data_IF_634979764206
#
_entry.id   IF_634979764206
#
_cell.length_a   1.000
_cell.length_b   1.000
_cell.length_c   1.000
_cell.angle_alpha   90.00
_cell.angle_beta   90.00
_cell.angle_gamma   90.00
#
_symmetry.space_group_name_H-M   'P 1'
#
loop_
_entity.id
_entity.type
_entity.pdbx_description
1 polymer ?
#
# COMPACT_ATOMS: atom_id res chain seq x y z
N UNK A 1 -3.62 4.60 31.53
CA UNK A 1 -2.69 4.29 30.83
C UNK A 1 -1.59 3.59 31.98
N UNK A 2 -0.79 2.45 31.02
CA UNK A 2 0.01 0.95 31.81
C UNK A 2 1.05 2.02 32.56
N UNK A 3 2.03 2.84 32.67
CA UNK A 3 3.21 3.92 33.19
C UNK A 3 4.35 3.22 32.74
N UNK A 4 3.67 1.84 32.00
CA UNK A 4 5.68 1.35 31.07
C UNK A 4 6.47 2.62 30.61
N UNK A 5 7.58 2.35 30.53
CA UNK A 5 8.11 3.19 29.58
C UNK A 5 8.01 2.72 27.71
N UNK A 6 8.12 3.46 27.15
CA UNK A 6 8.16 3.45 25.71
C UNK A 6 8.95 2.85 24.71
N UNK A 7 9.25 1.92 24.12
CA UNK A 7 10.21 1.60 23.25
C UNK A 7 10.05 2.03 21.87
N UNK A 8 11.05 2.24 20.77
CA UNK A 8 11.30 1.57 19.37
C UNK A 8 11.52 0.33 19.11
N UNK A 9 10.85 -0.48 18.11
CA UNK A 9 11.21 -1.85 18.07
C UNK A 9 12.26 -1.56 16.92
N UNK A 10 13.16 -2.24 17.11
CA UNK A 10 14.45 -2.77 16.05
C UNK A 10 14.40 -2.39 14.71
N UNK A 11 12.79 -2.58 14.05
CA UNK A 11 13.07 -2.69 13.01
C UNK A 11 12.20 -1.40 12.85
N UNK A 12 12.12 -0.10 13.45
CA UNK A 12 11.95 0.92 12.93
C UNK A 12 13.23 1.98 13.13
N UNK A 13 14.04 1.34 12.87
CA UNK A 13 15.02 2.21 12.68
C UNK A 13 15.10 3.02 11.64
N UNK A 14 15.49 4.24 11.47
CA UNK A 14 16.16 5.32 9.89
C UNK A 14 16.59 3.93 8.97
N UNK A 15 17.85 3.38 9.09
CA UNK A 15 18.52 2.52 7.96
C UNK A 15 17.80 1.65 7.49
N UNK A 16 16.97 1.06 8.50
CA UNK A 16 16.13 -0.87 8.37
C UNK A 16 14.71 -0.07 7.20
N UNK A 17 13.80 1.30 7.85
CA UNK A 17 12.71 1.88 6.87
C UNK A 17 13.09 2.18 5.62
N UNK A 18 14.37 3.04 5.37
CA UNK A 18 15.17 3.30 4.62
C UNK A 18 15.15 1.95 2.92
N UNK A 19 15.85 1.20 3.60
CA UNK A 19 16.64 -0.66 3.14
C UNK A 19 15.10 -1.07 2.43
N UNK A 20 14.06 -0.79 3.65
CA UNK A 20 12.80 -1.92 3.39
C UNK A 20 12.18 -1.31 2.24
N UNK A 21 11.95 0.27 2.13
CA UNK A 21 10.81 1.16 1.55
C UNK A 21 11.93 0.60 -0.08
N UNK A 22 13.54 0.98 -0.20
CA UNK A 22 14.58 0.33 -1.72
C UNK A 22 13.90 -1.45 -2.14
N UNK A 23 13.67 -1.87 -1.12
CA UNK A 23 13.43 -3.40 -1.53
C UNK A 23 11.97 -3.35 -1.82
N UNK A 24 11.27 -2.76 -1.25
CA UNK A 24 10.01 -2.78 -1.92
C UNK A 24 9.57 -2.38 -3.11
N UNK A 25 10.31 -0.51 -3.21
CA UNK A 25 10.62 -0.07 -4.90
C UNK A 25 11.18 -1.47 -5.75
N UNK A 26 12.35 -1.88 -5.94
CA UNK A 26 13.25 -2.79 -6.38
C UNK A 26 12.45 -3.74 -6.93
N UNK A 27 11.58 -5.12 -5.66
CA UNK A 27 10.67 -5.96 -5.92
C UNK A 27 9.13 -6.09 -5.96
N UNK A 28 9.09 -5.55 -5.17
CA UNK A 28 7.58 -5.42 -4.97
C UNK A 28 6.68 -4.93 -5.94
N UNK A 29 6.63 -3.23 -6.21
CA UNK A 29 6.45 -2.36 -6.95
C UNK A 29 6.34 -2.68 -8.25
N UNK A 30 7.25 -3.59 -8.78
CA UNK A 30 6.71 -3.93 -10.91
C UNK A 30 5.43 -5.38 -10.90
N UNK A 31 5.14 -5.63 -9.97
CA UNK A 31 3.82 -6.32 -9.41
C UNK A 31 2.91 -5.59 -9.61
N UNK A 32 3.02 -3.92 -9.13
CA UNK A 32 1.88 -2.72 -9.64
C UNK A 32 1.48 -2.52 -11.07
N UNK A 33 2.99 -2.39 -11.59
CA UNK A 33 3.31 -2.33 -13.24
C UNK A 33 2.74 -3.79 -14.24
N UNK A 34 2.51 -4.67 -13.42
CA UNK A 34 1.77 -6.33 -13.88
C UNK A 34 0.51 -6.33 -13.86
N UNK A 35 -0.27 -5.64 -12.74
CA UNK A 35 -1.90 -5.95 -12.94
C UNK A 35 -2.30 -4.83 -13.86
N UNK A 36 -2.00 -3.21 -13.18
CA UNK A 36 -2.08 -2.16 -14.15
C UNK A 36 -2.45 -2.72 -15.56
N UNK A 37 -1.01 -3.48 -16.00
CA UNK A 37 -1.32 -3.91 -17.46
C UNK A 37 -2.19 -5.08 -18.23
N UNK A 38 -2.35 -5.92 -17.23
CA UNK A 38 -3.16 -6.86 -17.56
C UNK A 38 -4.87 -6.51 -17.18
N UNK A 39 -4.70 -5.32 -16.12
CA UNK A 39 -6.47 -4.37 -16.61
C UNK A 39 -6.30 -4.06 -17.76
N UNK A 40 -5.43 -3.18 -18.44
CA UNK A 40 -5.24 -2.70 -19.28
C UNK A 40 -5.67 -3.87 -20.33
N UNK A 41 -4.80 -4.37 -20.77
CA UNK A 41 -5.27 -5.61 -21.56
C UNK A 41 -6.45 -6.20 -22.27
N UNK A 42 -7.77 -5.65 -21.31
CA UNK A 42 -9.15 -5.96 -21.83
C UNK A 42 -9.26 -7.51 -21.75
N UNK A 43 -8.34 -8.69 -21.09
CA UNK A 43 -8.50 -9.92 -20.94
C UNK A 43 -9.64 -9.91 -19.95
N UNK A 44 -10.78 -11.13 -19.99
CA UNK A 44 -11.99 -11.02 -19.01
C UNK A 44 -11.65 -12.00 -17.94
N UNK A 45 -10.13 -12.43 -17.75
CA UNK A 45 -10.15 -13.07 -16.19
C UNK A 45 -8.90 -11.59 -15.30
N UNK A 46 -8.89 -10.32 -16.03
CA UNK A 46 -7.64 -9.65 -15.76
C UNK A 46 -8.72 -8.69 -14.11
N UNK A 47 -7.83 -9.02 -13.22
CA UNK A 47 -8.81 -8.06 -11.76
C UNK A 47 -8.41 -6.52 -12.21
N UNK A 48 -9.61 -5.92 -11.58
CA UNK A 48 -9.66 -4.37 -11.65
C UNK A 48 -8.89 -4.08 -10.64
N UNK A 49 -7.60 -2.79 -11.54
CA UNK A 49 -6.98 -2.54 -10.65
C UNK A 49 -7.16 -1.12 -10.15
N UNK A 50 -6.93 -0.91 -8.79
CA UNK A 50 -7.87 0.40 -8.43
C UNK A 50 -6.47 1.01 -7.42
N UNK A 51 -6.01 1.89 -7.69
CA UNK A 51 -4.90 3.31 -7.06
C UNK A 51 -5.38 4.02 -6.18
N UNK A 52 -5.50 3.86 -4.79
CA UNK A 52 -6.07 4.71 -3.43
C UNK A 52 -4.40 5.73 -3.04
N UNK A 53 -4.87 6.64 -2.83
CA UNK A 53 -4.23 7.78 -2.21
C UNK A 53 -3.90 7.62 -0.44
N UNK A 54 -2.83 6.84 -0.03
CA UNK A 54 -2.38 6.54 1.36
C UNK A 54 -2.49 7.55 2.16
N UNK A 55 -2.39 8.97 1.60
CA UNK A 55 -2.23 10.04 2.45
C UNK A 55 -3.59 10.95 2.98
N UNK A 56 -3.79 10.82 4.38
CA UNK A 56 -5.36 11.41 4.46
C UNK A 56 -5.77 10.42 6.24
N UNK A 57 -6.97 11.26 6.47
CA UNK A 57 -7.19 10.42 7.82
C UNK A 57 -7.73 9.06 7.23
N UNK A 58 -8.20 8.25 8.37
CA UNK A 58 -8.78 6.69 7.95
C UNK A 58 -10.01 7.20 7.53
N UNK A 59 -10.73 7.79 7.76
CA UNK A 59 -12.11 7.91 7.14
C UNK A 59 -12.25 8.26 5.64
N UNK A 60 -11.56 9.10 5.12
CA UNK A 60 -11.27 9.94 4.09
C UNK A 60 -10.72 8.49 3.10
N UNK A 61 -10.05 7.81 3.34
CA UNK A 61 -9.46 6.62 2.66
C UNK A 61 -9.96 5.22 2.61
N UNK A 62 -10.81 5.02 3.72
CA UNK A 62 -12.02 4.51 4.02
C UNK A 62 -13.25 4.70 3.00
N UNK A 63 -13.29 6.09 2.24
CA UNK A 63 -14.84 6.11 2.11
C UNK A 63 -14.29 5.99 -0.22
N UNK A 64 -12.81 6.46 0.02
CA UNK A 64 -12.36 6.05 -1.23
C UNK A 64 -12.01 4.65 -1.98
N UNK A 65 -11.94 3.92 -0.92
CA UNK A 65 -11.84 2.46 -1.34
C UNK A 65 -13.36 2.04 -1.40
N UNK A 66 -14.10 2.36 -0.36
CA UNK A 66 -15.77 1.97 -0.77
C UNK A 66 -16.52 2.11 -1.84
N UNK A 67 -16.01 4.01 -1.86
CA UNK A 67 -16.40 4.10 -3.78
C UNK A 67 -15.73 3.34 -4.82
N UNK A 68 -14.47 3.23 -4.97
CA UNK A 68 -13.74 2.83 -5.53
C UNK A 68 -14.79 1.33 -5.88
N UNK A 69 -14.95 0.44 -5.14
CA UNK A 69 -15.37 -0.66 -4.77
C UNK A 69 -17.05 -0.92 -5.45
N UNK A 70 -17.31 -0.09 -5.42
CA UNK A 70 -18.68 0.76 -6.04
C UNK A 70 -20.13 0.39 -5.39
N UNK A 71 -19.77 0.69 -3.93
CA UNK A 71 -20.20 1.16 -2.52
C UNK A 71 -20.82 2.34 -2.73
#
# INVERSE_FOLDING_TARGET
>A
VTGEDLIQRDDDKEETVRKRLELYHEQTEPLIDFYRKWEESGDPDAPRYIKINGVGSVDEIRDQILKALGG
#
